data_IF_549541178453
#
_entry.id   IF_549541178453
#
_cell.length_a   1.000
_cell.length_b   1.000
_cell.length_c   1.000
_cell.angle_alpha   90.00
_cell.angle_beta   90.00
_cell.angle_gamma   90.00
#
_symmetry.space_group_name_H-M   'P 1'
#
loop_
_entity.id
_entity.type
_entity.pdbx_description
1 polymer ?
#
# COMPACT_ATOMS: atom_id res chain seq x y z
N UNK A 1 -5.29 5.16 -1.59
CA UNK A 1 -6.51 5.63 -2.16
C UNK A 1 -7.41 6.81 -1.65
N UNK A 2 -7.02 7.79 -2.15
CA UNK A 2 -8.13 8.89 -1.39
C UNK A 2 -9.81 8.69 -2.48
N UNK A 3 -10.32 8.15 -1.98
CA UNK A 3 -11.94 8.19 -2.67
C UNK A 3 -12.41 9.23 -1.74
N UNK A 4 -12.28 10.34 -2.29
CA UNK A 4 -13.37 11.54 -2.27
C UNK A 4 -14.95 11.14 -2.12
N UNK A 5 -15.14 11.14 -0.97
CA UNK A 5 -17.10 10.70 -1.16
C UNK A 5 -17.77 11.70 -1.79
N UNK A 6 -17.14 12.70 -1.62
CA UNK A 6 -18.45 13.76 -2.38
C UNK A 6 -18.19 13.81 -3.71
N UNK A 7 -16.54 13.46 -4.35
CA UNK A 7 -16.40 13.31 -5.92
C UNK A 7 -17.02 12.34 -6.50
N UNK A 8 -17.14 10.93 -5.69
CA UNK A 8 -17.32 9.63 -6.21
C UNK A 8 -19.48 9.36 -5.79
N UNK A 9 -19.96 10.40 -4.84
CA UNK A 9 -21.66 9.83 -4.95
C UNK A 9 -22.18 11.62 -5.38
N UNK A 10 -21.61 12.19 -6.20
CA UNK A 10 -22.22 13.34 -7.18
C UNK A 10 -23.32 12.17 -8.11
N UNK A 11 -23.02 11.21 -8.58
CA UNK A 11 -23.90 10.69 -9.64
C UNK A 11 -24.57 9.71 -8.93
N UNK A 12 -24.71 9.52 -7.59
CA UNK A 12 -25.21 8.44 -6.98
C UNK A 12 -26.93 8.86 -7.37
N UNK A 13 -27.61 7.63 -6.91
CA UNK A 13 -29.04 7.79 -7.17
C UNK A 13 -29.59 8.13 -5.60
N UNK A 14 -28.73 7.94 -4.83
CA UNK A 14 -28.27 8.54 -3.18
C UNK A 14 -27.47 8.71 -2.56
N UNK A 15 -27.25 9.89 -3.06
CA UNK A 15 -25.90 10.03 -2.02
C UNK A 15 -25.74 10.01 -0.63
N UNK A 16 -26.63 9.66 0.12
CA UNK A 16 -26.63 9.83 1.84
C UNK A 16 -25.79 7.85 2.01
N UNK A 17 -26.65 7.34 1.04
CA UNK A 17 -26.13 5.71 1.24
C UNK A 17 -24.70 5.35 0.61
N UNK A 18 -24.51 5.91 -0.83
CA UNK A 18 -23.09 6.07 -1.41
C UNK A 18 -21.83 6.71 0.18
N UNK A 19 -22.18 7.91 0.38
CA UNK A 19 -21.03 8.09 1.53
C UNK A 19 -21.02 6.81 2.65
N UNK A 20 -22.30 6.14 3.46
CA UNK A 20 -22.69 5.44 4.35
C UNK A 20 -21.60 3.91 3.50
N UNK A 21 -21.85 3.61 3.12
CA UNK A 21 -20.58 2.70 2.11
C UNK A 21 -19.34 2.50 2.30
N UNK A 22 -18.98 4.10 1.19
CA UNK A 22 -17.72 4.80 1.12
C UNK A 22 -17.10 4.50 2.50
N UNK A 23 -17.83 4.95 3.88
CA UNK A 23 -17.09 5.12 5.58
C UNK A 23 -16.97 3.45 5.26
N UNK A 24 -18.05 2.53 5.22
CA UNK A 24 -17.86 1.03 5.41
C UNK A 24 -16.37 0.65 4.56
N UNK A 25 -16.34 0.94 3.75
CA UNK A 25 -15.08 -0.04 2.60
C UNK A 25 -13.65 0.85 3.44
N UNK A 26 -13.63 2.33 3.48
CA UNK A 26 -12.78 3.05 4.55
C UNK A 26 -12.61 2.27 5.68
N UNK A 27 -13.45 2.12 6.51
CA UNK A 27 -13.39 1.10 7.46
C UNK A 27 -12.61 0.11 8.00
N UNK A 28 -13.04 -0.87 6.62
CA UNK A 28 -12.69 -2.19 6.52
C UNK A 28 -10.86 -2.48 5.93
N UNK A 29 -10.85 -1.55 5.00
CA UNK A 29 -9.60 -0.78 4.78
C UNK A 29 -8.26 -0.44 5.90
N UNK A 30 -9.39 0.31 6.84
CA UNK A 30 -8.08 0.51 8.10
C UNK A 30 -7.75 -0.60 9.08
N UNK A 31 -8.69 -0.94 9.06
CA UNK A 31 -9.23 -2.21 10.25
C UNK A 31 -8.01 -3.59 10.07
N UNK A 32 -8.07 -3.87 8.53
CA UNK A 32 -7.03 -4.57 7.93
C UNK A 32 -5.71 -4.45 7.85
N UNK A 33 -5.17 -2.65 8.45
CA UNK A 33 -4.09 -2.77 7.96
C UNK A 33 -3.51 -3.44 9.50
N UNK A 34 -2.85 -4.46 9.61
CA UNK A 34 -2.45 -5.40 10.63
C UNK A 34 -0.95 -5.08 10.06
N UNK A 35 -0.31 -4.62 11.43
CA UNK A 35 0.72 -4.35 11.59
C UNK A 35 2.09 -5.19 11.56
N UNK A 36 1.52 -6.33 11.25
CA UNK A 36 2.36 -7.44 10.49
C UNK A 36 2.51 -7.55 8.85
N UNK A 37 1.73 -6.10 8.39
CA UNK A 37 2.11 -6.38 7.26
C UNK A 37 3.38 -6.54 6.87
N UNK A 38 4.31 -5.41 7.15
CA UNK A 38 6.13 -5.37 6.49
C UNK A 38 6.64 -6.67 7.22
N UNK A 39 6.31 -7.65 7.90
CA UNK A 39 6.90 -8.65 8.71
C UNK A 39 6.67 -9.45 7.57
N UNK A 40 5.04 -9.99 7.19
CA UNK A 40 4.77 -10.87 6.54
C UNK A 40 5.53 -10.62 4.92
N UNK A 41 5.47 -9.44 4.16
CA UNK A 41 6.61 -9.19 3.47
C UNK A 41 8.22 -9.25 3.31
N UNK A 42 8.37 -9.22 4.19
CA UNK A 42 10.03 -9.25 4.32
C UNK A 42 10.07 -10.92 4.34
N UNK A 43 9.17 -11.59 5.36
CA UNK A 43 9.40 -12.79 5.46
C UNK A 43 9.17 -13.65 3.75
N UNK A 44 8.36 -12.74 3.27
CA UNK A 44 8.05 -13.54 1.76
C UNK A 44 9.35 -13.21 0.83
N UNK A 45 10.22 -11.87 1.15
CA UNK A 45 10.72 -11.59 0.30
C UNK A 45 12.10 -12.27 0.48
N UNK A 46 12.43 -12.61 1.80
CA UNK A 46 13.35 -13.80 2.15
C UNK A 46 13.82 -15.06 1.01
N UNK A 47 12.07 -15.59 1.68
CA UNK A 47 11.46 -17.21 0.78
C UNK A 47 11.76 -16.91 -0.53
N UNK A 48 11.29 -16.23 -1.05
CA UNK A 48 11.69 -15.81 -2.60
C UNK A 48 12.89 -15.57 -3.27
N UNK A 49 13.50 -14.45 -2.21
CA UNK A 49 15.16 -14.42 -2.73
C UNK A 49 16.08 -16.15 -2.48
N UNK A 50 15.88 -16.77 -1.78
CA UNK A 50 15.90 -18.37 -1.36
C UNK A 50 15.72 -18.67 -2.95
N UNK A 51 14.47 -18.90 -3.08
CA UNK A 51 13.83 -19.49 -4.67
C UNK A 51 14.62 -19.50 -5.86
N UNK A 52 15.14 -18.17 -5.53
CA UNK A 52 15.43 -17.36 -6.94
C UNK A 52 17.23 -17.18 -6.69
N UNK A 53 17.96 -17.41 -5.72
CA UNK A 53 19.34 -17.80 -5.80
C UNK A 53 19.66 -16.16 -5.61
N UNK A 54 19.34 -15.12 -5.08
CA UNK A 54 19.10 -14.12 -5.14
C UNK A 54 20.03 -13.47 -3.71
N UNK A 55 20.94 -12.77 -3.32
CA UNK A 55 21.77 -12.35 -2.01
C UNK A 55 20.98 -11.60 -1.65
N UNK A 56 19.85 -11.36 -0.87
CA UNK A 56 20.19 -10.20 -0.11
C UNK A 56 20.84 -9.45 0.90
N UNK A 57 20.90 -8.08 1.15
CA UNK A 57 21.85 -7.69 2.29
C UNK A 57 20.90 -7.94 3.58
N UNK A 58 21.23 -7.95 4.63
CA UNK A 58 21.06 -8.33 5.71
C UNK A 58 20.28 -7.13 6.51
N UNK A 59 18.68 -7.16 6.42
CA UNK A 59 17.89 -6.11 6.74
C UNK A 59 17.28 -6.22 8.07
N UNK A 60 17.73 -7.17 9.06
CA UNK A 60 17.47 -7.45 10.56
C UNK A 60 18.03 -6.58 11.42
N UNK A 61 18.99 -5.65 10.83
CA UNK A 61 19.96 -4.73 12.08
C UNK A 61 18.76 -3.74 12.43
N UNK A 62 18.07 -3.59 11.55
CA UNK A 62 16.77 -2.83 11.70
C UNK A 62 15.42 -2.53 13.20
N UNK A 63 15.12 -3.82 13.26
CA UNK A 63 13.94 -4.12 13.83
C UNK A 63 13.94 -3.77 15.79
N UNK A 64 15.32 -3.16 16.35
CA UNK A 64 15.39 -3.56 17.03
C UNK A 64 15.89 -2.11 18.54
N UNK A 65 15.41 -0.99 17.85
CA UNK A 65 15.68 0.22 18.29
C UNK A 65 14.28 1.15 18.36
N UNK A 66 13.56 0.48 18.87
CA UNK A 66 12.09 0.99 19.75
C UNK A 66 11.80 0.77 21.02
N UNK A 67 13.07 0.41 22.01
CA UNK A 67 12.55 0.16 23.30
C UNK A 67 14.05 0.31 23.95
N UNK A 68 14.55 1.30 24.11
CA UNK A 68 15.44 2.21 25.13
C UNK A 68 15.80 3.36 24.79
N UNK A 69 15.16 4.74 25.47
CA UNK A 69 15.87 5.72 25.86
C UNK A 69 14.83 6.83 26.61
N UNK A 70 14.91 6.51 27.66
CA UNK A 70 14.58 7.49 28.38
C UNK A 70 14.96 8.77 28.66
N UNK A 71 14.60 9.69 29.08
CA UNK A 71 15.20 11.15 29.18
C UNK A 71 15.88 12.19 28.58
N UNK A 72 15.56 12.87 28.24
CA UNK A 72 16.39 14.43 27.67
C UNK A 72 15.03 15.25 27.64
N UNK A 73 14.74 16.05 28.87
CA UNK A 73 14.31 17.80 28.71
C UNK A 73 15.06 18.44 27.41
N UNK A 74 14.62 19.02 26.45
CA UNK A 74 15.15 20.48 25.71
C UNK A 74 13.95 21.09 25.42
N UNK A 75 13.68 22.19 26.00
CA UNK A 75 12.89 23.35 25.76
C UNK A 75 13.47 23.93 24.44
N UNK A 76 13.59 24.16 23.15
CA UNK A 76 13.75 24.54 22.02
C UNK A 76 12.66 25.77 21.62
N UNK A 77 12.18 26.66 22.12
CA UNK A 77 11.53 27.88 21.39
C UNK A 77 12.32 28.63 20.73
N UNK A 78 11.85 28.64 19.05
CA UNK A 78 12.01 29.07 18.18
C UNK A 78 10.82 29.87 16.93
N UNK A 79 10.75 31.12 17.40
CA UNK A 79 9.68 31.45 16.63
C UNK A 79 10.78 32.91 15.54
N UNK A 80 10.77 32.35 13.58
CA UNK A 80 10.80 33.08 13.10
C UNK A 80 10.26 32.78 11.88
N UNK A 81 9.99 34.58 11.77
CA UNK A 81 9.11 35.30 11.16
C UNK A 81 10.42 35.67 9.78
N UNK A 82 9.95 35.09 8.58
CA UNK A 82 10.81 35.65 7.14
C UNK A 82 10.11 35.76 5.85
N UNK A 83 9.87 37.24 5.78
CA UNK A 83 9.17 37.06 4.53
C UNK A 83 10.91 37.28 3.20
N UNK A 84 10.84 36.86 2.10
CA UNK A 84 11.60 36.99 1.21
C UNK A 84 11.36 36.36 0.06
N UNK A 85 11.11 36.92 -1.17
CA UNK A 85 11.07 36.72 -2.37
C UNK A 85 12.20 36.83 -2.94
N UNK A 86 12.89 35.07 -3.88
CA UNK A 86 14.30 35.59 -4.44
C UNK A 86 14.14 34.47 -5.67
N UNK A 87 14.01 34.93 -6.82
CA UNK A 87 14.57 33.81 -7.93
C UNK A 87 15.70 33.14 -7.76
N UNK A 88 16.12 31.58 -7.85
CA UNK A 88 16.91 31.33 -8.17
C UNK A 88 17.26 30.03 -8.84
N UNK A 89 17.55 30.15 -9.92
CA UNK A 89 17.36 28.67 -10.65
C UNK A 89 18.86 28.25 -10.57
N UNK A 90 18.50 27.08 -9.40
CA UNK A 90 19.43 26.06 -8.92
C UNK A 90 19.43 24.94 -9.09
N UNK A 91 20.13 24.51 -10.13
CA UNK A 91 20.84 22.82 -10.23
C UNK A 91 21.45 22.44 -9.10
N UNK A 92 20.81 22.27 -7.94
CA UNK A 92 21.14 21.21 -6.51
C UNK A 92 21.19 19.99 -6.43
N UNK A 93 22.13 19.72 -6.72
CA UNK A 93 22.69 18.24 -6.27
C UNK A 93 22.81 18.44 -4.81
N UNK A 94 21.89 18.22 -4.14
CA UNK A 94 21.50 18.45 -2.76
C UNK A 94 21.66 16.37 -2.26
N UNK A 95 22.84 16.56 -2.09
CA UNK A 95 23.20 15.50 -1.17
C UNK A 95 22.96 15.60 0.63
N UNK A 96 21.71 15.51 0.87
CA UNK A 96 21.17 15.20 2.34
C UNK A 96 21.26 13.64 2.51
N UNK A 97 22.64 13.94 3.19
CA UNK A 97 23.16 12.38 4.48
C UNK A 97 22.54 13.14 5.65
N UNK A 98 21.21 11.97 5.99
CA UNK A 98 20.23 12.24 7.23
C UNK A 98 20.28 10.56 7.47
N UNK A 99 21.00 10.29 8.79
CA UNK A 99 21.14 9.30 9.09
C UNK A 99 19.96 8.16 9.51
N UNK A 100 18.57 8.42 8.33
CA UNK A 100 17.54 7.51 8.19
C UNK A 100 17.59 5.82 8.08
N UNK A 101 17.90 5.56 8.97
CA UNK A 101 18.90 3.66 8.25
C UNK A 101 17.61 3.44 8.76
N UNK A 102 16.54 2.55 7.75
CA UNK A 102 15.41 1.76 8.08
C UNK A 102 15.09 1.22 6.44
N UNK A 103 15.48 2.63 5.83
CA UNK A 103 15.17 2.35 4.42
C UNK A 103 15.75 2.57 2.71
N UNK A 104 17.11 3.16 3.46
CA UNK A 104 18.09 2.92 2.71
C UNK A 104 18.96 1.91 2.10
N UNK A 105 19.45 0.86 2.28
CA UNK A 105 19.73 -0.21 2.02
C UNK A 105 18.95 -0.74 1.05
N UNK A 106 17.61 -1.28 1.49
CA UNK A 106 17.06 -2.20 0.32
C UNK A 106 16.66 -1.15 -0.95
N UNK A 107 16.77 0.41 -1.03
CA UNK A 107 16.77 1.42 -1.88
C UNK A 107 18.16 1.34 -2.94
N UNK A 108 19.39 1.31 -2.17
CA UNK A 108 20.54 1.16 -2.33
C UNK A 108 20.57 -0.28 -3.81
N UNK A 109 20.40 -1.50 -2.78
CA UNK A 109 20.97 -2.78 -3.36
C UNK A 109 19.83 -2.51 -4.74
N UNK A 110 18.35 -2.09 -4.62
CA UNK A 110 17.38 -2.22 -5.62
C UNK A 110 17.53 -1.72 -6.46
N UNK A 111 18.34 -0.53 -6.90
CA UNK A 111 18.65 0.56 -7.60
C UNK A 111 20.07 -0.18 -8.63
N UNK A 112 21.00 -0.92 -7.57
CA UNK A 112 22.31 -1.59 -8.22
C UNK A 112 21.74 -3.23 -9.11
N UNK A 113 20.62 -3.40 -8.35
CA UNK A 113 20.32 -4.86 -9.03
C UNK A 113 18.93 -4.46 -9.23
N UNK A 114 18.52 -4.08 -10.45
CA UNK A 114 17.17 -3.95 -11.31
C UNK A 114 16.30 -5.20 -11.66
N UNK A 115 17.43 -6.18 -12.36
CA UNK A 115 16.81 -7.62 -12.89
C UNK A 115 16.23 -8.52 -11.78
N UNK A 116 17.09 -8.81 -10.62
CA UNK A 116 16.70 -9.25 -9.47
C UNK A 116 16.09 -8.66 -8.41
N UNK A 117 15.57 -7.21 -8.64
CA UNK A 117 14.73 -6.60 -7.79
C UNK A 117 13.07 -6.82 -8.54
N UNK A 118 13.38 -7.12 -9.96
CA UNK A 118 12.05 -6.89 -10.97
C UNK A 118 11.38 -8.50 -10.64
N UNK A 119 12.78 -9.74 -10.39
CA UNK A 119 12.14 -11.31 -10.59
C UNK A 119 12.09 -11.46 -8.58
N UNK A 120 12.22 -10.68 -8.07
CA UNK A 120 12.33 -10.86 -6.50
C UNK A 120 11.07 -10.03 -5.93
N UNK A 121 10.68 -9.03 -6.76
CA UNK A 121 9.23 -8.35 -6.45
C UNK A 121 8.06 -9.49 -7.20
N UNK A 122 7.84 -9.62 -8.31
CA UNK A 122 7.65 -10.73 -8.96
C UNK A 122 7.19 -12.26 -8.14
N UNK A 123 7.78 -12.59 -7.68
CA UNK A 123 7.85 -13.81 -6.66
C UNK A 123 6.91 -13.60 -5.32
N UNK A 124 7.53 -12.11 -4.79
CA UNK A 124 6.86 -12.09 -3.27
C UNK A 124 5.05 -11.30 -3.93
N UNK A 125 4.62 -10.56 -4.66
CA UNK A 125 4.03 -10.66 -4.95
C UNK A 125 2.79 -11.40 -5.53
N UNK A 126 3.67 -12.79 -6.55
CA UNK A 126 2.87 -14.33 -6.63
C UNK A 126 2.77 -15.12 -4.96
N UNK A 127 3.57 -15.07 -4.20
CA UNK A 127 3.56 -15.26 -2.87
C UNK A 127 2.52 -15.04 -2.07
N UNK A 128 2.13 -13.56 -2.11
CA UNK A 128 0.69 -13.02 -1.97
C UNK A 128 -0.62 -13.85 -1.95
N UNK A 129 -0.52 -14.58 -3.69
CA UNK A 129 -1.76 -15.44 -3.94
C UNK A 129 -2.76 -14.34 -4.33
N UNK A 130 -2.12 -12.95 -4.67
CA UNK A 130 -2.89 -12.17 -5.01
C UNK A 130 -2.70 -11.62 -6.65
N UNK A 131 -1.79 -12.44 -7.16
CA UNK A 131 -1.79 -11.88 -8.45
C UNK A 131 -1.31 -13.35 -9.03
N UNK A 132 -1.32 -13.13 -10.38
CA UNK A 132 -1.29 -14.71 -11.21
C UNK A 132 0.31 -14.51 -11.61
N UNK A 133 0.43 -15.35 -12.78
CA UNK A 133 1.77 -15.45 -13.17
C UNK A 133 2.03 -14.69 -14.44
N UNK A 134 1.00 -14.07 -14.94
CA UNK A 134 0.86 -13.23 -16.01
C UNK A 134 0.84 -12.03 -15.69
N UNK A 135 0.65 -11.50 -14.28
CA UNK A 135 1.11 -10.30 -13.72
C UNK A 135 -0.95 -9.55 -13.74
N UNK A 136 -1.47 -10.54 -14.31
CA UNK A 136 -3.44 -10.39 -13.86
C UNK A 136 -3.67 -10.75 -12.27
N UNK A 137 -4.83 -10.20 -11.70
CA UNK A 137 -5.18 -10.45 -10.00
C UNK A 137 -5.67 -11.57 -10.14
N UNK A 138 -5.15 -12.39 -9.18
CA UNK A 138 -5.78 -13.98 -8.55
C UNK A 138 -7.43 -13.47 -8.40
N UNK A 139 -8.51 -13.32 -9.21
CA UNK A 139 -10.03 -13.45 -8.93
C UNK A 139 -10.19 -14.08 -7.67
N UNK A 140 -10.28 -15.41 -7.39
CA UNK A 140 -10.53 -16.39 -6.48
C UNK A 140 -9.85 -16.14 -5.52
N UNK A 141 -8.58 -15.34 -5.10
CA UNK A 141 -8.14 -15.05 -4.11
C UNK A 141 -8.83 -13.62 -3.46
N UNK A 142 -9.10 -12.89 -4.43
CA UNK A 142 -9.43 -11.32 -4.06
C UNK A 142 -10.50 -11.97 -3.79
N UNK A 143 -11.65 -12.51 -4.43
CA UNK A 143 -13.22 -12.79 -3.72
C UNK A 143 -12.93 -13.73 -2.30
N UNK A 144 -12.24 -14.34 -1.59
CA UNK A 144 -11.50 -14.77 -0.72
C UNK A 144 -11.17 -13.56 0.49
N UNK A 145 -10.26 -12.86 -0.20
CA UNK A 145 -10.37 -11.74 0.70
C UNK A 145 -11.00 -10.70 0.96
N UNK A 146 -12.31 -10.18 0.11
CA UNK A 146 -13.29 -9.55 0.05
C UNK A 146 -14.22 -10.05 0.89
N UNK A 147 -14.57 -11.57 1.21
CA UNK A 147 -15.24 -12.62 2.14
C UNK A 147 -14.47 -11.95 3.66
N UNK A 148 -13.57 -12.03 3.54
CA UNK A 148 -13.02 -12.52 5.17
C UNK A 148 -12.73 -10.71 5.69
N UNK A 149 -12.96 -10.12 4.68
CA UNK A 149 -13.19 -8.44 5.24
C UNK A 149 -13.75 -7.80 5.98
N UNK A 150 -15.34 -8.97 5.02
CA UNK A 150 -16.68 -8.54 5.55
C UNK A 150 -16.79 -9.46 7.06
N UNK A 151 -16.16 -10.54 7.43
CA UNK A 151 -16.59 -11.57 8.39
C UNK A 151 -17.54 -10.81 9.39
N UNK A 152 -16.72 -9.74 9.27
CA UNK A 152 -17.49 -9.21 11.23
C UNK A 152 -18.74 -7.64 10.92
N UNK A 153 -18.66 -7.75 9.95
CA UNK A 153 -19.54 -6.20 8.68
C UNK A 153 -20.48 -6.73 8.64
N UNK A 154 -21.92 -6.21 8.46
CA UNK A 154 -23.45 -6.70 8.54
C UNK A 154 -23.59 -5.37 7.03
N UNK A 155 -22.79 -5.62 6.37
CA UNK A 155 -23.17 -5.19 4.64
C UNK A 155 -23.20 -6.22 3.84
N UNK A 156 -24.23 -7.02 3.45
CA UNK A 156 -24.04 -8.41 2.55
C UNK A 156 -24.43 -7.50 1.20
N UNK A 157 -25.08 -6.49 1.03
CA UNK A 157 -25.25 -6.33 -0.38
C UNK A 157 -23.88 -5.31 -0.68
N UNK A 158 -22.87 -5.01 -0.03
CA UNK A 158 -21.94 -4.18 -0.73
C UNK A 158 -20.94 -5.29 -0.15
N UNK A 159 -20.87 -6.55 -0.37
CA UNK A 159 -20.17 -8.01 -0.15
C UNK A 159 -20.47 -8.18 -1.55
N UNK A 160 -21.66 -8.77 -1.63
CA UNK A 160 -22.11 -8.84 -3.22
C UNK A 160 -21.70 -8.32 -4.28
N UNK A 161 -21.83 -7.23 -4.38
CA UNK A 161 -21.41 -6.12 -5.14
C UNK A 161 -20.15 -6.12 -5.40
N UNK A 162 -18.90 -5.92 -4.11
CA UNK A 162 -17.39 -6.03 -4.46
C UNK A 162 -17.16 -7.24 -4.60
N UNK A 163 -17.46 -8.48 -4.50
CA UNK A 163 -17.89 -9.90 -5.15
C UNK A 163 -17.86 -10.22 -6.78
N UNK A 164 -19.34 -9.51 -7.20
CA UNK A 164 -19.51 -9.11 -8.67
C UNK A 164 -18.60 -8.71 -9.25
N UNK A 165 -17.91 -7.60 -8.79
CA UNK A 165 -17.18 -6.50 -9.52
C UNK A 165 -15.81 -7.24 -9.64
N UNK A 166 -15.33 -7.84 -8.42
CA UNK A 166 -14.36 -8.32 -8.65
C UNK A 166 -13.93 -9.72 -9.66
N UNK A 167 -15.19 -10.20 -10.23
CA UNK A 167 -15.76 -11.26 -11.16
C UNK A 167 -16.00 -10.54 -12.82
N UNK A 168 -16.36 -9.36 -12.64
CA UNK A 168 -16.76 -8.87 -13.44
C UNK A 168 -15.80 -7.57 -14.18
N UNK A 169 -14.98 -6.90 -13.83
CA UNK A 169 -14.07 -6.14 -13.95
C UNK A 169 -13.32 -6.64 -15.40
N UNK A 170 -13.25 -5.82 -16.32
CA UNK A 170 -11.82 -6.26 -17.13
C UNK A 170 -10.57 -6.08 -16.38
N UNK A 171 -10.14 -7.17 -17.02
CA UNK A 171 -8.30 -7.20 -16.25
C UNK A 171 -7.66 -7.34 -17.49
N UNK A 172 -6.59 -6.60 -17.93
CA UNK A 172 -5.76 -6.78 -18.92
C UNK A 172 -4.52 -6.58 -18.21
N UNK A 173 -3.35 -7.22 -18.39
CA UNK A 173 -1.97 -7.26 -18.11
C UNK A 173 -1.47 -5.73 -18.01
N UNK A 174 -0.84 -5.84 -16.45
CA UNK A 174 -0.07 -5.06 -16.47
C UNK A 174 -1.23 -3.69 -15.87
N UNK A 175 -2.08 -3.58 -15.84
CA UNK A 175 -3.40 -2.72 -15.96
C UNK A 175 -4.17 -3.38 -14.27
N UNK A 176 -3.42 -3.36 -13.49
CA UNK A 176 -3.82 -3.85 -11.89
C UNK A 176 -4.29 -3.00 -11.32
N UNK A 177 -4.19 -1.27 -11.57
CA UNK A 177 -4.99 -0.28 -11.00
C UNK A 177 -6.23 -0.19 -10.84
N UNK A 178 -6.41 -0.33 -12.88
CA UNK A 178 -7.50 0.33 -13.39
C UNK A 178 -8.55 -0.99 -13.20
N UNK A 179 -8.03 -2.56 -12.81
CA UNK A 179 -8.98 -3.60 -12.31
C UNK A 179 -9.27 -3.22 -11.07
N UNK A 180 -8.37 -2.99 -9.92
CA UNK A 180 -8.83 -2.48 -8.49
C UNK A 180 -9.57 -0.90 -8.38
N UNK A 181 -9.76 -0.34 -9.74
CA UNK A 181 -10.24 1.01 -9.22
C UNK A 181 -11.91 0.35 -9.53
N UNK A 182 -11.79 -0.58 -10.53
CA UNK A 182 -13.38 -1.12 -11.15
C UNK A 182 -14.22 -1.61 -9.96
N UNK A 183 -13.42 -2.42 -9.46
CA UNK A 183 -13.63 -3.22 -7.87
C UNK A 183 -14.05 -2.28 -7.03
N UNK A 184 -13.41 -1.43 -6.29
CA UNK A 184 -13.69 -0.92 -5.24
C UNK A 184 -14.41 0.89 -6.00
N UNK A 185 -15.13 0.64 -7.20
CA UNK A 185 -16.24 1.98 -7.24
C UNK A 185 -17.54 0.93 -6.58
N UNK A 186 -17.44 -0.30 -6.61
CA UNK A 186 -18.81 -0.76 -5.96
C UNK A 186 -18.70 0.09 -4.32
N UNK A 187 -17.89 0.64 -3.77
CA UNK A 187 -17.96 1.23 -2.42
C UNK A 187 -18.92 2.51 -2.73
N UNK A 188 -19.18 3.09 -4.02
CA UNK A 188 -19.82 4.32 -4.60
C UNK A 188 -21.38 4.08 -5.40
N UNK A 189 -21.38 2.98 -5.51
CA UNK A 189 -22.88 2.63 -6.28
C UNK A 189 -23.74 2.01 -5.15
N UNK A 190 -24.27 3.35 -4.98
CA UNK A 190 -25.84 3.43 -4.55
C UNK A 190 -26.99 3.88 -5.45
#
# INVERSE_FOLDING_TARGET
>A
YSLDPATQCVSASDPTECERRIGVCRGIHRNHRSSNHRGQYMARAQTCAQQLNITLPDFSSQSNNTQQQSEGHSHGSGHGSGHGSGHGSGHGNGGGRGPGHHGGQWRTWARANPEDKRRLMGCVHQGSGMFNADGTVNRTRLVEKINQMFVNTTEPALQQELVSRAQTCTQEANQKREYFRCVYMGCATS
#
